data_IF_710492037504
#
_entry.id   IF_710492037504
#
_cell.length_a   1.000
_cell.length_b   1.000
_cell.length_c   1.000
_cell.angle_alpha   90.00
_cell.angle_beta   90.00
_cell.angle_gamma   90.00
#
_symmetry.space_group_name_H-M   'P 1'
#
loop_
_entity.id
_entity.type
_entity.pdbx_description
1 polymer ?
#
# COMPACT_ATOMS: atom_id res chain seq x y z
N UNK A 1 -23.87 12.38 -5.82
CA UNK A 1 -24.33 11.75 -3.95
C UNK A 1 -24.60 10.79 -3.97
N UNK A 2 -24.37 10.52 -2.31
CA UNK A 2 -24.56 8.39 -2.28
C UNK A 2 -25.90 8.42 -1.64
N UNK A 3 -26.84 7.13 -3.08
CA UNK A 3 -27.72 6.45 -2.62
C UNK A 3 -27.78 5.42 -1.86
N UNK A 4 -29.16 5.37 -0.80
CA UNK A 4 -29.00 4.28 0.22
C UNK A 4 -28.95 3.36 -0.80
N UNK A 5 -28.84 1.70 -0.27
CA UNK A 5 -29.25 0.59 -1.01
C UNK A 5 -29.46 -0.30 0.16
N UNK A 6 -30.28 -1.09 0.08
CA UNK A 6 -30.69 -2.06 1.00
C UNK A 6 -30.18 -3.53 1.06
N UNK A 7 -29.36 -3.97 1.62
CA UNK A 7 -28.57 -5.15 1.45
C UNK A 7 -29.53 -6.71 1.85
N UNK A 8 -29.30 -7.44 1.45
CA UNK A 8 -29.91 -8.97 1.89
C UNK A 8 -29.80 -9.19 3.38
N UNK A 9 -29.04 -8.70 3.90
CA UNK A 9 -28.93 -8.79 5.34
C UNK A 9 -30.18 -7.72 5.74
N UNK A 10 -30.59 -6.77 5.09
CA UNK A 10 -31.31 -5.56 6.15
C UNK A 10 -30.75 -4.75 6.17
N UNK A 11 -29.23 -4.46 6.07
CA UNK A 11 -28.18 -3.75 6.08
C UNK A 11 -28.59 -2.34 5.05
N UNK A 12 -28.80 -0.93 5.46
CA UNK A 12 -28.59 -0.03 4.81
C UNK A 12 -27.18 0.32 4.76
N UNK A 13 -26.41 0.79 3.29
CA UNK A 13 -25.35 1.32 2.94
C UNK A 13 -25.44 1.92 2.11
N UNK A 14 -24.29 2.96 2.28
CA UNK A 14 -23.92 4.01 1.32
C UNK A 14 -23.63 4.20 0.13
N UNK A 15 -24.36 4.34 -1.19
CA UNK A 15 -23.77 3.30 -2.54
C UNK A 15 -23.54 4.48 -3.46
N UNK A 16 -22.55 5.09 -4.30
CA UNK A 16 -22.14 5.87 -5.19
C UNK A 16 -23.20 5.65 -6.15
N UNK A 17 -23.80 7.28 -6.46
CA UNK A 17 -25.04 7.10 -7.43
C UNK A 17 -24.14 6.49 -8.90
N UNK A 18 -24.89 6.91 -10.25
CA UNK A 18 -24.16 6.39 -11.28
C UNK A 18 -23.01 7.09 -11.96
N UNK A 19 -23.23 8.34 -11.97
CA UNK A 19 -22.40 9.47 -11.82
C UNK A 19 -21.11 9.58 -11.67
N UNK A 20 -21.24 9.03 -10.07
CA UNK A 20 -20.06 8.87 -9.09
C UNK A 20 -19.29 7.81 -9.53
N UNK A 21 -19.75 6.77 -10.18
CA UNK A 21 -19.61 5.86 -10.44
C UNK A 21 -18.55 5.60 -11.91
N UNK A 22 -19.37 6.38 -12.62
CA UNK A 22 -18.68 6.47 -13.83
C UNK A 22 -17.56 7.68 -14.03
N UNK A 23 -17.47 8.51 -13.28
CA UNK A 23 -16.30 9.70 -13.23
C UNK A 23 -15.31 8.65 -12.24
N UNK A 24 -15.51 8.00 -11.37
CA UNK A 24 -14.33 6.77 -10.67
C UNK A 24 -13.84 5.60 -11.50
N UNK A 25 -14.99 5.59 -12.72
CA UNK A 25 -14.20 4.52 -13.75
C UNK A 25 -13.40 5.11 -14.78
N UNK A 26 -13.59 6.30 -15.10
CA UNK A 26 -12.66 6.82 -15.84
C UNK A 26 -11.86 7.50 -15.43
N UNK A 27 -11.85 7.78 -14.23
CA UNK A 27 -10.63 8.20 -13.43
C UNK A 27 -9.38 6.56 -13.14
N UNK A 28 -10.44 5.15 -12.87
CA UNK A 28 -9.41 3.90 -12.90
C UNK A 28 -8.83 3.71 -14.44
N UNK A 29 -9.67 4.19 -15.21
CA UNK A 29 -9.15 4.33 -16.90
C UNK A 29 -8.43 4.66 -17.37
N UNK A 30 -8.02 5.66 -16.42
CA UNK A 30 -6.89 6.62 -17.37
C UNK A 30 -5.30 6.19 -17.08
N UNK A 31 -4.61 6.11 -17.94
CA UNK A 31 -2.98 6.01 -17.47
C UNK A 31 -2.78 6.71 -17.07
N UNK A 32 -3.29 8.53 -16.09
CA UNK A 32 -2.77 8.83 -15.08
C UNK A 32 -2.28 8.21 -13.46
N UNK A 33 -3.47 7.28 -13.59
CA UNK A 33 -3.09 6.06 -11.84
C UNK A 33 -2.58 5.55 -11.98
N UNK A 34 -1.80 5.22 -11.22
CA UNK A 34 -0.54 3.88 -11.12
C UNK A 34 -1.21 3.39 -9.84
N UNK A 35 -1.81 2.02 -10.12
CA UNK A 35 -2.17 1.13 -9.64
C UNK A 35 -0.77 0.15 -8.60
N UNK A 36 -1.23 -0.06 -7.91
CA UNK A 36 0.12 -0.97 -6.37
C UNK A 36 0.49 -2.24 -7.57
N UNK A 37 1.64 -2.27 -7.57
CA UNK A 37 1.85 -3.92 -8.08
C UNK A 37 1.27 -4.62 -7.17
N UNK A 38 0.65 -5.94 -7.68
CA UNK A 38 0.33 -6.76 -7.07
C UNK A 38 2.01 -8.28 -7.32
N UNK A 39 2.30 -8.98 -6.49
CA UNK A 39 3.09 -10.12 -6.77
C UNK A 39 2.25 -11.81 -7.04
N UNK A 40 2.62 -12.88 -8.01
CA UNK A 40 2.23 -13.61 -8.42
C UNK A 40 2.32 -14.63 -7.23
N UNK A 41 0.95 -15.84 -6.84
CA UNK A 41 1.35 -16.62 -6.10
C UNK A 41 2.22 -17.36 -5.68
N UNK A 42 3.30 -17.89 -6.65
CA UNK A 42 4.60 -18.76 -7.07
C UNK A 42 5.44 -17.86 -6.70
N UNK A 43 5.59 -15.71 -6.21
CA UNK A 43 6.79 -15.22 -6.19
C UNK A 43 7.71 -16.01 -5.26
N UNK A 44 9.03 -16.13 -5.76
CA UNK A 44 10.23 -15.90 -4.61
C UNK A 44 9.91 -15.78 -3.36
N UNK A 45 10.07 -16.22 -2.70
CA UNK A 45 9.87 -16.03 -1.28
C UNK A 45 10.95 -14.44 -0.74
N UNK A 46 12.13 -14.09 -1.51
CA UNK A 46 12.59 -12.68 -1.82
C UNK A 46 11.50 -11.67 -2.29
N UNK A 47 11.00 -11.96 -2.96
CA UNK A 47 9.98 -10.74 -3.24
C UNK A 47 8.64 -11.08 -2.18
N UNK A 48 8.56 -11.84 -1.76
CA UNK A 48 7.49 -11.92 -0.91
C UNK A 48 7.33 -11.31 0.31
N UNK A 49 9.19 -11.40 0.91
CA UNK A 49 9.61 -10.51 2.19
C UNK A 49 9.73 -9.51 2.34
N UNK A 50 10.09 -8.77 0.78
CA UNK A 50 9.69 -7.03 0.14
C UNK A 50 8.23 -6.83 -0.11
N UNK A 51 7.62 -7.74 -0.34
CA UNK A 51 6.29 -7.19 -0.17
C UNK A 51 5.70 -6.77 0.73
N UNK A 52 5.79 -8.03 2.02
CA UNK A 52 5.42 -7.73 3.06
C UNK A 52 6.52 -6.53 3.99
N UNK A 53 7.52 -5.93 3.43
CA UNK A 53 8.24 -4.76 3.91
C UNK A 53 7.69 -3.69 3.56
N UNK A 54 7.28 -3.33 2.62
CA UNK A 54 6.35 -2.48 2.03
C UNK A 54 5.06 -2.18 2.35
N UNK A 55 3.98 -3.59 2.63
CA UNK A 55 3.17 -3.33 3.29
C UNK A 55 3.33 -3.00 4.53
N UNK A 56 4.49 -3.22 6.05
CA UNK A 56 4.71 -3.00 7.26
C UNK A 56 4.98 -1.25 7.16
N UNK A 57 5.24 -0.79 6.11
CA UNK A 57 5.75 0.66 5.83
C UNK A 57 4.19 1.43 5.24
N UNK A 58 3.09 0.79 4.97
CA UNK A 58 1.76 1.16 4.41
C UNK A 58 1.06 1.33 5.69
N UNK A 59 1.09 0.24 6.41
CA UNK A 59 0.25 -0.05 7.89
C UNK A 59 1.10 1.05 8.76
N UNK A 60 2.10 1.76 9.01
CA UNK A 60 2.52 2.26 9.80
C UNK A 60 2.00 3.82 9.17
N UNK A 61 2.08 4.18 8.13
CA UNK A 61 1.67 5.03 7.35
C UNK A 61 0.23 5.37 7.38
N UNK A 62 -0.91 4.66 7.38
CA UNK A 62 -2.18 4.46 7.98
C UNK A 62 -2.50 4.65 9.13
N UNK A 63 -1.46 3.59 9.69
CA UNK A 63 -2.03 3.75 11.53
C UNK A 63 -1.17 5.00 12.49
N UNK A 64 -0.55 5.96 11.70
CA UNK A 64 0.19 7.34 12.19
C UNK A 64 -0.58 8.51 11.36
N UNK A 65 -2.05 8.08 10.29
CA UNK A 65 -2.07 9.12 9.35
C UNK A 65 -1.35 10.11 8.81
N UNK A 66 -0.59 9.22 8.34
CA UNK A 66 0.90 10.14 7.64
C UNK A 66 1.06 10.59 6.29
N UNK A 67 0.73 12.11 5.86
CA UNK A 67 0.87 12.07 4.53
C UNK A 67 2.54 11.56 4.22
N UNK A 68 2.09 11.25 2.69
CA UNK A 68 3.40 11.01 1.73
C UNK A 68 4.73 11.59 2.25
N UNK A 69 4.66 12.81 2.37
CA UNK A 69 5.90 13.80 2.52
C UNK A 69 6.36 13.67 3.87
N UNK A 70 5.34 13.46 4.87
CA UNK A 70 5.75 13.34 6.65
C UNK A 70 6.37 12.38 6.33
N UNK A 71 5.84 10.64 5.57
CA UNK A 71 6.32 9.75 5.72
C UNK A 71 7.96 9.77 4.94
N UNK A 72 8.13 10.51 4.07
CA UNK A 72 9.67 10.90 3.14
C UNK A 72 10.37 11.32 4.05
N UNK A 73 9.78 12.55 5.01
CA UNK A 73 11.08 13.06 6.13
C UNK A 73 11.24 12.24 6.99
N UNK A 74 10.38 11.40 7.33
CA UNK A 74 10.67 10.50 8.65
C UNK A 74 11.49 9.20 8.22
N UNK A 75 11.77 9.00 6.99
CA UNK A 75 12.35 7.72 6.32
C UNK A 75 13.96 8.35 5.68
N UNK A 76 13.75 9.41 5.53
CA UNK A 76 15.01 10.15 4.83
C UNK A 76 14.91 9.93 3.61
N UNK A 77 14.29 9.86 3.09
CA UNK A 77 13.78 9.57 1.51
C UNK A 77 13.38 10.89 0.69
N UNK A 78 13.18 10.76 -0.45
CA UNK A 78 12.22 11.91 -1.43
C UNK A 78 10.57 11.37 -1.33
N UNK A 79 9.97 12.03 -1.82
CA UNK A 79 8.67 11.73 -1.84
C UNK A 79 8.52 10.72 -3.24
N UNK A 80 9.52 10.69 -3.98
CA UNK A 80 9.08 9.92 -5.18
C UNK A 80 9.44 8.16 -4.78
N UNK A 81 10.54 8.25 -4.03
CA UNK A 81 11.14 6.98 -3.31
C UNK A 81 9.65 6.17 -2.61
N UNK A 82 9.21 7.29 -1.48
CA UNK A 82 7.95 6.81 -0.86
C UNK A 82 7.11 6.43 -1.70
N UNK A 83 6.54 6.92 -2.95
CA UNK A 83 5.51 6.94 -3.91
C UNK A 83 5.66 5.21 -4.46
N UNK A 84 7.10 5.26 -4.80
CA UNK A 84 7.17 3.48 -5.26
C UNK A 84 7.46 2.33 -4.54
N UNK A 85 7.73 3.02 -3.21
CA UNK A 85 7.68 1.87 -1.82
C UNK A 85 5.91 1.87 -1.51
N UNK A 86 5.07 2.59 -1.94
CA UNK A 86 3.47 2.68 -1.38
C UNK A 86 3.05 2.07 -2.67
N UNK A 87 3.16 1.99 -3.72
CA UNK A 87 2.80 1.35 -4.93
C UNK A 87 3.61 0.08 -5.50
N UNK A 88 4.25 -0.72 -4.30
CA UNK A 88 5.11 -1.66 -4.02
C UNK A 88 5.89 -2.15 -5.50
N UNK A 89 7.04 -1.25 -5.87
CA UNK A 89 7.94 -1.29 -6.89
C UNK A 89 8.58 -2.29 -6.29
N UNK A 90 8.64 -3.37 -6.02
CA UNK A 90 9.84 -3.81 -5.54
C UNK A 90 10.75 -4.77 -5.91
N UNK A 91 11.05 -4.34 -7.63
CA UNK A 91 11.75 -4.46 -8.00
C UNK A 91 13.06 -3.66 -7.86
N UNK A 92 12.62 -2.48 -7.10
CA UNK A 92 13.85 -1.23 -7.11
C UNK A 92 14.93 -1.24 -6.16
N UNK A 93 14.40 -2.30 -5.11
CA UNK A 93 14.97 -2.98 -3.79
C UNK A 93 15.23 -3.57 -3.41
N UNK A 94 16.42 -4.03 -2.81
CA UNK A 94 16.78 -4.80 -1.83
C UNK A 94 16.09 -5.50 -0.68
N UNK A 95 16.00 -6.43 -0.04
CA UNK A 95 15.43 -6.85 1.33
C UNK A 95 16.23 -6.05 2.39
N UNK A 96 17.22 -5.87 2.51
CA UNK A 96 18.13 -5.28 3.57
C UNK A 96 17.63 -3.21 3.04
N UNK A 97 17.64 -3.12 2.03
CA UNK A 97 16.92 -1.51 2.31
C UNK A 97 15.64 -1.39 2.59
N UNK A 98 14.51 -1.84 2.23
CA UNK A 98 13.60 -1.88 2.90
C UNK A 98 13.19 -2.60 4.32
N UNK A 99 14.19 -3.06 5.10
CA UNK A 99 14.29 -3.71 6.04
C UNK A 99 14.75 -2.23 6.87
N UNK A 100 15.88 -1.69 6.39
CA UNK A 100 16.41 -0.24 6.53
C UNK A 100 15.33 0.36 7.02
N UNK A 101 14.78 0.87 6.21
CA UNK A 101 13.16 1.95 6.38
C UNK A 101 12.17 1.31 7.07
N UNK A 102 11.91 0.03 7.27
CA UNK A 102 11.30 -0.51 8.16
C UNK A 102 11.63 -0.39 9.45
N UNK A 103 12.93 -0.47 9.88
CA UNK A 103 13.20 -0.75 11.26
C UNK A 103 13.27 0.99 12.49
N UNK A 104 13.58 1.84 11.09
CA UNK A 104 13.29 3.55 11.02
C UNK A 104 11.78 3.93 11.93
N UNK A 105 10.66 2.91 11.32
CA UNK A 105 9.52 3.22 11.49
C UNK A 105 8.80 2.28 13.16
N UNK A 106 9.71 1.51 12.74
CA UNK A 106 9.82 0.24 14.04
C UNK A 106 10.84 -0.45 14.38
N UNK A 107 11.24 0.52 15.60
CA UNK A 107 12.58 0.53 16.16
C UNK A 107 12.60 -1.03 16.96
N UNK A 108 11.31 -1.75 17.23
CA UNK A 108 11.43 -3.11 17.61
C UNK A 108 11.17 -4.27 16.62
N UNK A 109 11.15 -3.92 15.12
CA UNK A 109 11.04 -5.01 14.64
C UNK A 109 12.31 -6.05 14.73
N UNK A 110 11.80 -7.28 14.58
CA UNK A 110 12.44 -8.24 14.54
C UNK A 110 12.36 -9.55 13.29
N UNK A 111 13.63 -10.04 12.86
CA UNK A 111 13.08 -11.15 12.17
C UNK A 111 13.43 -11.96 12.26
N UNK A 112 13.01 -13.31 12.23
CA UNK A 112 13.16 -14.50 12.33
C UNK A 112 13.39 -15.47 11.12
N UNK A 113 14.12 -16.46 11.10
CA UNK A 113 14.62 -17.02 10.00
C UNK A 113 14.16 -18.75 10.38
N UNK A 114 13.23 -18.67 9.85
CA UNK A 114 12.68 -20.50 10.35
C UNK A 114 13.25 -21.24 8.61
N UNK A 115 13.85 -22.72 9.33
CA UNK A 115 14.39 -23.79 8.19
C UNK A 115 13.23 -24.30 8.83
N UNK A 116 12.86 -25.35 7.64
CA UNK A 116 11.54 -26.39 7.37
C UNK A 116 12.23 -27.50 7.30
#
# INVERSE_FOLDING_TARGET
MARKIKLNDGTIVRYPDAKDLDEMLKKLSSDKIVGSTVIPKDAPESDKIKFKLCAKIIEYKLAKNLSQKDLAVKIGLDEPEISRILHYKIERYSIERLLGYATILYPKLTIEVLAA
#
